data_IF_476350546062
#
_entry.id   IF_476350546062
#
_cell.length_a   1.000
_cell.length_b   1.000
_cell.length_c   1.000
_cell.angle_alpha   90.00
_cell.angle_beta   90.00
_cell.angle_gamma   90.00
#
_symmetry.space_group_name_H-M   'P 1'
#
loop_
_entity.id
_entity.type
_entity.pdbx_description
1 polymer ?
#
# COMPACT_ATOMS: atom_id res chain seq x y z
N UNK A 1 57.47 -10.37 -25.59
CA UNK A 1 56.64 -10.15 -26.48
C UNK A 1 56.13 -10.99 -27.51
N UNK A 2 54.77 -11.28 -27.24
CA UNK A 2 53.89 -12.08 -27.25
C UNK A 2 52.67 -11.49 -27.42
N UNK A 3 51.82 -10.87 -28.50
CA UNK A 3 50.78 -10.19 -28.64
C UNK A 3 49.62 -11.33 -28.34
N UNK A 4 48.66 -11.23 -27.86
CA UNK A 4 46.97 -11.97 -27.94
C UNK A 4 46.06 -11.14 -28.30
N UNK A 5 45.56 -11.62 -29.44
CA UNK A 5 44.63 -10.75 -30.16
C UNK A 5 43.26 -11.13 -29.47
N UNK A 6 42.69 -10.09 -28.87
CA UNK A 6 41.19 -10.65 -28.41
C UNK A 6 40.32 -10.56 -29.41
N UNK A 7 39.78 -12.12 -29.94
CA UNK A 7 38.69 -12.44 -30.77
C UNK A 7 37.80 -11.71 -29.98
N UNK A 8 36.59 -10.85 -30.47
CA UNK A 8 35.39 -10.43 -29.61
C UNK A 8 34.86 -11.47 -30.72
N UNK A 9 33.76 -12.58 -30.53
CA UNK A 9 32.73 -13.02 -30.94
C UNK A 9 31.55 -12.02 -30.45
N UNK A 10 30.88 -10.90 -31.51
CA UNK A 10 29.68 -10.53 -31.26
C UNK A 10 29.20 -11.40 -32.51
N UNK A 11 28.22 -12.08 -31.65
CA UNK A 11 26.78 -13.14 -32.36
C UNK A 11 25.86 -11.91 -32.39
N UNK A 12 25.61 -10.86 -33.19
CA UNK A 12 24.32 -10.33 -33.20
C UNK A 12 23.27 -11.52 -33.32
N UNK A 13 22.36 -11.01 -32.56
CA UNK A 13 20.80 -12.38 -31.96
C UNK A 13 20.05 -11.32 -33.13
N UNK A 14 19.78 -11.82 -34.31
CA UNK A 14 18.55 -10.89 -34.66
C UNK A 14 17.27 -11.05 -33.96
N UNK A 15 16.74 -9.78 -34.15
CA UNK A 15 15.23 -9.63 -32.96
C UNK A 15 14.57 -10.22 -33.18
N UNK A 16 13.75 -11.60 -32.73
CA UNK A 16 12.83 -12.36 -32.81
C UNK A 16 11.30 -11.95 -33.06
N UNK A 17 11.22 -11.27 -34.32
CA UNK A 17 9.99 -10.71 -34.95
C UNK A 17 9.21 -11.88 -34.22
N UNK A 18 8.31 -11.48 -33.36
CA UNK A 18 7.12 -12.45 -32.82
C UNK A 18 5.66 -12.20 -34.15
N UNK A 19 6.11 -12.68 -35.36
CA UNK A 19 4.61 -12.20 -36.68
C UNK A 19 4.00 -13.68 -36.94
N UNK A 20 3.32 -14.31 -35.92
CA UNK A 20 2.47 -14.62 -35.64
C UNK A 20 1.85 -15.81 -34.43
N UNK A 21 0.67 -15.16 -34.27
CA UNK A 21 -0.30 -16.15 -33.49
C UNK A 21 -1.45 -17.19 -33.77
N UNK A 22 -1.28 -18.39 -33.95
CA UNK A 22 -2.12 -18.85 -34.98
C UNK A 22 -3.46 -19.02 -33.67
N UNK A 23 -4.00 -19.36 -33.94
CA UNK A 23 -5.57 -19.68 -33.29
C UNK A 23 -5.13 -21.40 -33.04
N UNK A 24 -6.30 -21.79 -31.96
CA UNK A 24 -6.55 -23.39 -31.62
C UNK A 24 -6.05 -23.75 -33.30
N UNK A 25 -6.94 -23.50 -34.43
CA UNK A 25 -7.17 -24.01 -36.04
C UNK A 25 -6.15 -24.16 -36.17
N UNK A 26 -4.93 -23.66 -36.04
CA UNK A 26 -3.59 -23.05 -37.00
C UNK A 26 -3.87 -22.27 -38.16
N UNK A 27 -4.76 -21.52 -37.52
CA UNK A 27 -4.58 -20.39 -39.27
C UNK A 27 -4.30 -19.23 -38.30
N UNK A 28 -3.54 -18.45 -39.29
CA UNK A 28 -2.38 -16.98 -38.89
C UNK A 28 -3.79 -16.43 -38.38
N UNK A 29 -4.11 -15.89 -37.22
CA UNK A 29 -4.86 -14.31 -36.95
C UNK A 29 -4.19 -13.61 -37.70
N UNK A 30 -4.89 -12.86 -38.37
CA UNK A 30 -4.41 -11.67 -39.03
C UNK A 30 -4.41 -10.48 -37.48
N UNK A 31 -3.13 -10.24 -37.19
CA UNK A 31 -2.70 -9.68 -36.33
C UNK A 31 -3.48 -8.21 -36.52
N UNK A 32 -4.91 -7.90 -35.49
CA UNK A 32 -5.85 -7.20 -35.60
C UNK A 32 -4.67 -5.70 -35.77
N UNK A 33 -5.41 -5.09 -37.03
CA UNK A 33 -5.00 -3.93 -36.70
C UNK A 33 -5.95 -2.87 -36.03
N UNK A 34 -5.98 -2.89 -34.78
CA UNK A 34 -6.63 -1.98 -33.97
C UNK A 34 -5.96 -0.92 -33.86
N UNK A 35 -7.01 0.06 -34.42
CA UNK A 35 -7.15 1.34 -34.15
C UNK A 35 -6.50 1.99 -32.66
N UNK A 36 -4.96 2.75 -32.82
CA UNK A 36 -4.27 2.95 -31.64
C UNK A 36 -5.17 3.66 -30.48
N UNK A 37 -5.93 3.44 -29.39
CA UNK A 37 -6.83 4.44 -28.84
C UNK A 37 -8.33 4.32 -29.09
N UNK A 38 -8.76 2.72 -29.35
CA UNK A 38 -10.03 2.74 -28.90
C UNK A 38 -10.43 2.58 -27.51
N UNK A 39 -11.09 3.44 -26.98
CA UNK A 39 -11.85 2.95 -25.23
C UNK A 39 -12.49 1.82 -25.59
N UNK A 40 -13.11 1.21 -26.87
CA UNK A 40 -13.73 -0.04 -26.58
C UNK A 40 -13.03 -1.28 -26.42
N UNK A 41 -11.62 -1.15 -27.09
CA UNK A 41 -10.75 -2.31 -27.42
C UNK A 41 -9.94 -2.32 -26.04
N UNK A 42 -9.84 -1.30 -25.83
CA UNK A 42 -9.49 -1.02 -24.15
C UNK A 42 -10.28 -1.70 -23.07
N UNK A 43 -11.69 -1.15 -23.16
CA UNK A 43 -12.84 -2.42 -22.15
C UNK A 43 -12.42 -3.30 -22.60
N UNK A 44 -12.80 -3.53 -23.90
CA UNK A 44 -13.18 -5.92 -23.92
C UNK A 44 -11.52 -6.44 -23.43
N UNK A 45 -10.47 -5.55 -23.48
CA UNK A 45 -8.75 -6.44 -23.01
C UNK A 45 -9.07 -6.60 -21.80
N UNK A 46 -9.25 -5.47 -21.26
CA UNK A 46 -9.35 -5.67 -19.33
C UNK A 46 -10.36 -6.17 -18.85
N UNK A 47 -11.42 -6.19 -19.87
CA UNK A 47 -12.78 -6.86 -19.04
C UNK A 47 -12.60 -8.61 -19.69
N UNK A 48 -11.71 -9.41 -20.70
CA UNK A 48 -10.94 -10.47 -20.90
C UNK A 48 -10.13 -10.79 -19.95
N UNK A 49 -9.48 -10.37 -19.59
CA UNK A 49 -8.02 -10.53 -18.42
C UNK A 49 -9.46 -10.56 -17.05
N UNK A 50 -9.87 -9.75 -16.69
CA UNK A 50 -10.74 -9.75 -15.29
C UNK A 50 -11.73 -11.34 -15.83
N UNK A 51 -12.37 -11.36 -16.77
CA UNK A 51 -13.19 -12.71 -16.84
C UNK A 51 -12.17 -14.01 -16.85
N UNK A 52 -11.41 -14.08 -17.29
CA UNK A 52 -9.97 -15.05 -16.52
C UNK A 52 -9.77 -14.88 -15.49
N UNK A 53 -9.22 -13.86 -14.76
CA UNK A 53 -8.85 -13.98 -13.04
C UNK A 53 -9.77 -14.76 -12.50
N UNK A 54 -10.84 -14.34 -12.49
CA UNK A 54 -12.74 -14.88 -11.83
C UNK A 54 -13.47 -16.27 -12.18
N UNK A 55 -12.85 -16.35 -13.43
CA UNK A 55 -12.99 -17.97 -13.39
C UNK A 55 -11.90 -19.38 -12.70
N UNK A 56 -10.63 -18.70 -12.22
CA UNK A 56 -10.06 -19.55 -11.25
C UNK A 56 -9.78 -18.82 -9.74
N UNK A 57 -10.23 -17.42 -9.76
CA UNK A 57 -9.93 -16.69 -8.35
C UNK A 57 -10.88 -16.38 -7.89
N UNK A 58 -11.19 -16.73 -6.74
CA UNK A 58 -12.55 -16.51 -5.77
C UNK A 58 -11.73 -15.31 -5.26
N UNK A 59 -12.72 -13.92 -5.47
CA UNK A 59 -11.94 -12.97 -5.09
C UNK A 59 -13.12 -11.67 -5.52
N UNK A 60 -13.08 -10.71 -4.71
CA UNK A 60 -14.34 -9.72 -4.86
C UNK A 60 -14.30 -8.98 -6.05
N UNK A 61 -15.47 -8.24 -6.70
CA UNK A 61 -15.27 -7.38 -7.96
C UNK A 61 -14.39 -5.76 -8.01
N UNK A 62 -14.33 -5.72 -6.48
CA UNK A 62 -13.09 -4.76 -6.54
C UNK A 62 -11.70 -5.12 -6.81
N UNK A 63 -11.28 -6.92 -6.17
CA UNK A 63 -9.61 -7.43 -6.30
C UNK A 63 -9.86 -7.77 -7.61
N UNK A 64 -10.96 -8.69 -8.16
CA UNK A 64 -10.49 -8.86 -9.87
C UNK A 64 -10.26 -7.39 -10.88
N UNK A 65 -10.86 -6.51 -10.40
CA UNK A 65 -10.55 -5.16 -10.98
C UNK A 65 -9.16 -4.89 -11.26
N UNK A 66 -8.71 -4.62 -9.11
CA UNK A 66 -7.55 -4.55 -8.87
C UNK A 66 -6.28 -5.39 -9.64
N UNK A 67 -6.79 -6.69 -9.47
CA UNK A 67 -5.86 -7.77 -10.67
C UNK A 67 -5.44 -7.22 -11.88
N UNK A 68 -6.21 -7.12 -12.38
CA UNK A 68 -6.54 -7.08 -13.84
C UNK A 68 -5.44 -5.95 -14.61
N UNK A 69 -5.73 -4.81 -13.38
CA UNK A 69 -4.64 -3.62 -13.88
C UNK A 69 -3.35 -3.35 -13.22
N UNK A 70 -3.25 -4.18 -12.14
CA UNK A 70 -1.89 -4.81 -11.83
C UNK A 70 -1.48 -5.30 -12.22
N UNK A 71 -1.60 -6.55 -12.96
CA UNK A 71 -1.15 -7.57 -14.39
C UNK A 71 -0.85 -6.49 -15.27
N UNK A 72 -0.98 -5.46 -15.79
CA UNK A 72 -0.95 -4.88 -16.77
C UNK A 72 0.38 -3.85 -16.10
N UNK A 73 0.06 -3.13 -14.90
CA UNK A 73 1.16 -2.96 -14.23
C UNK A 73 2.70 -3.55 -14.41
N UNK A 74 2.48 -4.49 -13.61
CA UNK A 74 3.36 -5.22 -13.35
C UNK A 74 4.33 -5.80 -14.89
N UNK A 75 3.59 -5.97 -16.17
CA UNK A 75 3.97 -6.49 -17.76
C UNK A 75 5.05 -5.23 -17.77
N UNK A 76 4.79 -3.62 -17.57
CA UNK A 76 5.25 -2.89 -17.83
C UNK A 76 5.60 -1.70 -17.01
N UNK A 77 5.93 -2.21 -15.61
CA UNK A 77 6.62 -1.64 -14.51
C UNK A 77 7.81 -0.79 -14.21
N UNK A 78 8.73 -1.01 -15.78
CA UNK A 78 9.60 -0.21 -15.89
C UNK A 78 9.21 1.12 -16.08
N UNK A 79 8.08 0.78 -17.17
CA UNK A 79 7.50 2.63 -17.38
C UNK A 79 7.29 3.46 -16.59
N UNK A 80 7.69 3.36 -14.92
CA UNK A 80 6.29 3.89 -13.77
C UNK A 80 7.91 4.12 -13.32
N UNK A 81 7.61 5.72 -12.50
CA UNK A 81 8.48 5.75 -11.37
C UNK A 81 9.04 5.20 -10.09
N UNK A 82 7.28 4.66 -9.78
CA UNK A 82 6.76 4.03 -8.67
C UNK A 82 6.20 2.35 -9.16
N UNK A 83 6.59 1.20 -8.08
CA UNK A 83 5.97 -0.14 -8.49
C UNK A 83 5.13 -0.70 -7.46
N UNK A 84 3.24 -0.07 -7.15
CA UNK A 84 3.21 -0.95 -5.90
C UNK A 84 3.20 -2.37 -6.21
N UNK A 85 3.46 -2.92 -4.67
CA UNK A 85 2.86 -4.52 -4.26
C UNK A 85 1.88 -4.88 -4.38
N UNK A 86 2.13 -5.98 -4.69
CA UNK A 86 0.48 -6.85 -4.47
C UNK A 86 0.55 -8.47 -3.46
N UNK A 87 -0.21 -7.94 -2.61
CA UNK A 87 -0.24 -9.07 -1.10
C UNK A 87 -1.52 -9.77 -1.23
N UNK A 88 -1.53 -11.02 -1.67
CA UNK A 88 -2.47 -11.56 -1.28
C UNK A 88 -2.21 -12.50 0.34
N UNK A 89 -2.97 -11.86 1.26
CA UNK A 89 -3.39 -12.47 2.84
C UNK A 89 -4.50 -13.01 2.95
N UNK A 90 -4.75 -14.05 3.87
CA UNK A 90 -5.80 -15.25 4.45
C UNK A 90 -5.40 -15.26 5.89
N UNK A 91 -6.17 -15.57 6.62
CA UNK A 91 -6.35 -15.79 8.11
C UNK A 91 -5.95 -17.36 8.18
N UNK A 92 -6.28 -18.38 7.36
CA UNK A 92 -5.79 -19.71 7.07
C UNK A 92 -5.52 -19.93 5.96
N UNK A 93 -5.36 -21.22 6.18
CA UNK A 93 -4.40 -21.82 4.96
C UNK A 93 -5.84 -22.37 3.74
N UNK A 94 -5.39 -22.79 2.33
CA UNK A 94 -6.43 -23.01 1.40
C UNK A 94 -7.04 -22.19 0.97
N UNK A 95 -7.11 -20.94 0.83
CA UNK A 95 -7.62 -19.69 0.74
C UNK A 95 -7.69 -19.37 -1.08
N UNK A 96 -7.03 -20.13 -1.94
CA UNK A 96 -6.52 -19.76 -3.48
C UNK A 96 -5.46 -18.86 -3.43
N UNK A 97 -4.88 -18.55 -2.83
CA UNK A 97 -3.54 -17.55 -2.36
C UNK A 97 -2.41 -18.05 -3.33
N UNK A 98 -2.09 -19.47 -3.56
CA UNK A 98 -1.00 -19.75 -4.50
C UNK A 98 -1.91 -19.52 -6.13
N UNK A 99 -2.91 -20.27 -6.20
CA UNK A 99 -3.80 -20.13 -7.10
C UNK A 99 -3.82 -18.57 -7.71
N UNK A 100 -4.28 -17.79 -6.94
CA UNK A 100 -4.55 -16.63 -7.32
C UNK A 100 -2.89 -16.11 -7.79
N UNK A 101 -1.85 -16.00 -7.53
CA UNK A 101 -0.57 -15.82 -7.35
C UNK A 101 -0.15 -16.59 -9.05
N UNK A 102 -0.33 -17.86 -8.78
CA UNK A 102 -0.38 -18.38 -10.16
C UNK A 102 -0.85 -18.13 -11.39
N UNK A 103 -2.10 -17.53 -11.45
CA UNK A 103 -3.19 -17.11 -12.53
C UNK A 103 -2.38 -15.22 -12.89
N UNK A 104 -1.83 -14.75 -11.51
CA UNK A 104 -1.49 -13.54 -11.94
C UNK A 104 0.03 -13.30 -12.99
N UNK A 105 0.54 -14.52 -12.60
CA UNK A 105 1.66 -14.88 -13.09
C UNK A 105 1.83 -15.33 -14.17
N UNK A 106 1.03 -16.27 -15.01
CA UNK A 106 0.86 -16.59 -16.03
C UNK A 106 -0.01 -15.58 -17.10
N UNK A 107 -0.50 -14.39 -16.57
CA UNK A 107 -0.63 -13.65 -17.52
C UNK A 107 -0.12 -12.50 -17.37
N UNK A 108 1.20 -12.44 -16.94
CA UNK A 108 2.59 -11.90 -17.10
C UNK A 108 3.43 -11.90 -17.58
N UNK A 109 3.98 -11.56 -18.71
CA UNK A 109 4.75 -12.47 -19.86
C UNK A 109 6.08 -12.21 -19.25
N UNK A 110 6.82 -11.52 -18.70
CA UNK A 110 7.99 -11.44 -18.17
C UNK A 110 7.60 -10.95 -16.44
N UNK A 111 8.21 -12.69 -15.67
CA UNK A 111 7.84 -12.89 -15.06
C UNK A 111 8.57 -14.05 -14.34
N UNK A 112 9.03 -14.35 -12.81
CA UNK A 112 9.54 -15.17 -12.46
C UNK A 112 8.35 -16.03 -10.84
N UNK A 113 8.00 -17.09 -11.39
CA UNK A 113 7.69 -17.87 -10.25
C UNK A 113 8.34 -18.12 -9.30
N UNK A 114 8.61 -17.95 -7.62
CA UNK A 114 9.38 -18.02 -6.70
C UNK A 114 8.33 -18.96 -5.31
N UNK A 115 8.86 -19.96 -5.16
CA UNK A 115 8.42 -20.56 -3.49
C UNK A 115 8.87 -20.23 -2.43
N UNK A 116 10.17 -19.98 -2.63
CA UNK A 116 10.50 -19.25 -1.34
C UNK A 116 11.59 -18.61 -1.62
N UNK A 117 11.91 -17.20 -0.96
CA UNK A 117 12.77 -16.14 -1.34
C UNK A 117 14.02 -15.77 -0.07
N UNK A 118 14.84 -16.45 0.07
CA UNK A 118 16.34 -15.41 0.33
C UNK A 118 16.56 -14.15 0.19
N UNK A 119 17.16 -13.50 0.70
CA UNK A 119 17.50 -12.09 0.17
C UNK A 119 18.52 -11.95 -0.75
N UNK A 120 19.04 -12.99 -0.74
CA UNK A 120 20.64 -13.26 -1.60
C UNK A 120 19.88 -13.95 -2.85
N UNK A 121 19.06 -15.03 -3.22
CA UNK A 121 18.17 -14.97 -4.13
C UNK A 121 17.31 -13.31 -5.43
N UNK A 122 16.51 -13.06 -3.94
CA UNK A 122 15.78 -11.40 -4.39
C UNK A 122 16.43 -11.04 -4.70
N UNK A 123 17.72 -10.47 -4.39
CA UNK A 123 19.10 -9.43 -5.21
C UNK A 123 19.11 -10.19 -6.42
N UNK A 124 19.44 -11.38 -6.69
CA UNK A 124 19.59 -12.00 -7.99
C UNK A 124 18.90 -11.68 -8.74
N UNK A 125 17.58 -12.06 -8.54
CA UNK A 125 16.27 -11.87 -9.59
C UNK A 125 16.28 -10.54 -9.77
N UNK A 126 16.25 -9.54 -8.84
CA UNK A 126 16.10 -7.92 -9.02
C UNK A 126 17.07 -7.17 -9.97
N UNK A 127 18.32 -7.92 -10.33
CA UNK A 127 19.45 -7.49 -10.84
C UNK A 127 19.23 -7.43 -12.56
N UNK A 128 18.12 -8.27 -12.95
CA UNK A 128 17.74 -8.32 -14.39
C UNK A 128 16.89 -7.00 -14.65
N UNK A 129 16.16 -6.40 -13.57
CA UNK A 129 15.60 -5.36 -13.98
C UNK A 129 14.49 -5.59 -14.72
N UNK A 130 13.73 -6.29 -15.20
CA UNK A 130 12.86 -6.12 -16.24
C UNK A 130 11.76 -7.40 -16.07
N UNK A 131 12.03 -7.75 -14.99
CA UNK A 131 10.71 -9.00 -14.53
C UNK A 131 10.10 -8.56 -13.75
N UNK A 132 9.12 -9.11 -13.72
CA UNK A 132 8.15 -9.15 -11.94
C UNK A 132 8.42 -10.13 -11.56
N UNK A 133 8.12 -9.99 -10.20
CA UNK A 133 8.12 -11.26 -9.20
C UNK A 133 7.42 -12.19 -8.43
N UNK A 134 6.62 -13.05 -8.57
CA UNK A 134 5.48 -13.60 -7.67
C UNK A 134 6.04 -14.39 -6.69
N UNK A 135 6.33 -14.06 -5.47
CA UNK A 135 6.78 -15.32 -4.12
C UNK A 135 5.53 -15.55 -3.56
N UNK A 136 5.50 -16.73 -3.69
CA UNK A 136 5.03 -17.63 -2.29
C UNK A 136 5.27 -17.92 -1.62
N UNK A 137 4.21 -18.00 -0.39
CA UNK A 137 4.71 -18.59 1.19
C UNK A 137 6.02 -17.27 1.77
N UNK A 138 5.53 -16.11 1.48
CA UNK A 138 6.61 -14.63 2.13
C UNK A 138 6.57 -14.45 3.40
N UNK A 139 5.57 -15.29 4.11
CA UNK A 139 5.13 -14.93 5.86
C UNK A 139 6.66 -15.39 6.21
N UNK A 140 7.47 -16.21 6.13
CA UNK A 140 8.61 -16.86 6.67
C UNK A 140 9.70 -16.37 6.27
N UNK A 141 9.71 -15.93 5.20
CA UNK A 141 11.03 -14.76 4.77
C UNK A 141 11.24 -13.58 5.07
N UNK A 142 9.58 -13.20 5.24
CA UNK A 142 9.48 -11.53 6.44
C UNK A 142 10.09 -12.28 7.86
N UNK A 143 9.30 -13.35 8.73
CA UNK A 143 9.64 -14.07 10.02
C UNK A 143 11.06 -13.70 10.52
N UNK A 144 11.46 -14.11 9.20
CA UNK A 144 13.54 -15.14 9.96
C UNK A 144 14.12 -13.81 9.86
N UNK A 145 13.64 -12.58 10.16
CA UNK A 145 14.28 -11.24 10.66
C UNK A 145 15.39 -10.68 10.59
N UNK A 146 16.13 -10.84 9.23
CA UNK A 146 16.95 -10.32 8.48
C UNK A 146 16.79 -9.33 7.77
N UNK A 147 16.74 -8.14 8.20
CA UNK A 147 15.94 -6.43 7.71
C UNK A 147 16.61 -6.19 6.25
N UNK A 148 17.40 -6.87 5.75
CA UNK A 148 17.69 -7.21 4.38
C UNK A 148 16.32 -7.27 3.37
N UNK A 149 15.29 -8.22 3.36
CA UNK A 149 14.17 -8.72 2.43
C UNK A 149 13.61 -7.54 2.75
N UNK A 150 12.80 -7.14 3.91
CA UNK A 150 12.09 -5.77 4.28
C UNK A 150 12.74 -4.53 3.82
N UNK A 151 13.92 -4.61 4.02
CA UNK A 151 14.63 -3.05 3.31
C UNK A 151 14.84 -2.80 1.56
N UNK A 152 14.56 -4.40 0.84
CA UNK A 152 14.81 -4.56 -0.43
C UNK A 152 13.58 -4.33 -0.82
N UNK A 153 12.69 -4.85 -0.25
CA UNK A 153 10.58 -5.00 -0.38
C UNK A 153 10.71 -3.59 -0.39
N UNK A 154 11.05 -2.23 0.43
CA UNK A 154 10.68 -0.93 0.75
C UNK A 154 11.44 -0.15 -0.66
N UNK A 155 12.99 -0.45 -0.81
CA UNK A 155 13.85 0.38 -1.67
C UNK A 155 13.47 0.19 -3.10
N UNK A 156 12.81 -1.13 -3.03
CA UNK A 156 12.39 -1.94 -4.42
C UNK A 156 11.05 -1.12 -5.34
N UNK A 157 9.99 -0.36 -4.59
CA UNK A 157 9.22 0.34 -4.97
C UNK A 157 9.73 1.26 -5.54
N UNK A 158 10.87 1.99 -6.09
CA UNK A 158 11.22 3.09 -6.75
C UNK A 158 11.98 2.93 -8.11
N UNK A 159 12.16 3.29 -8.79
CA UNK A 159 12.73 3.01 -10.39
C UNK A 159 14.58 2.96 -10.15
N UNK A 160 15.12 3.97 -8.97
CA UNK A 160 16.69 3.84 -8.64
C UNK A 160 16.67 3.21 -7.50
N UNK A 161 15.99 2.46 -6.83
CA UNK A 161 16.06 1.57 -5.47
C UNK A 161 17.03 0.30 -5.42
N UNK A 162 18.10 0.73 -4.72
CA UNK A 162 19.07 0.11 -4.67
C UNK A 162 19.81 -0.51 -2.76
N UNK A 163 20.30 -1.37 -2.61
CA UNK A 163 20.95 -1.90 -1.36
C UNK A 163 22.39 -1.99 -1.37
N UNK A 164 22.92 -1.55 -0.78
CA UNK A 164 24.09 -1.84 -0.83
C UNK A 164 24.98 -2.86 -0.12
N UNK A 165 25.63 -3.47 -0.26
CA UNK A 165 26.06 -4.95 0.37
C UNK A 165 27.40 -5.07 -0.24
N UNK A 166 28.46 -5.95 1.34
CA UNK A 166 29.15 -5.84 1.11
C UNK A 166 30.30 -7.49 0.29
N UNK A 167 30.66 -7.72 -0.17
CA UNK A 167 31.58 -9.09 -0.96
C UNK A 167 32.32 -9.12 -0.87
N UNK A 168 32.85 -10.02 -0.60
CA UNK A 168 34.29 -10.34 -0.58
C UNK A 168 34.82 -10.82 -1.76
N UNK A 169 35.59 -9.73 -2.65
CA UNK A 169 36.17 -10.26 -3.46
C UNK A 169 37.88 -10.79 -3.71
N UNK A 170 38.53 -11.03 -4.61
CA UNK A 170 40.17 -11.39 -4.36
C UNK A 170 41.07 -10.43 -4.22
N UNK A 171 40.48 -8.98 -4.36
CA UNK A 171 41.33 -7.99 -3.51
C UNK A 171 41.03 -7.12 -2.40
N UNK A 172 39.87 -8.32 -1.57
CA UNK A 172 39.36 -7.78 -0.36
C UNK A 172 37.73 -7.48 -0.38
N UNK A 173 36.72 -6.55 0.65
CA UNK A 173 36.21 -6.32 0.80
C UNK A 173 35.44 -5.29 0.06
N UNK A 174 34.42 -5.10 -0.89
CA UNK A 174 33.87 -4.18 -1.56
C UNK A 174 32.56 -4.02 -1.62
N UNK A 175 31.80 -2.57 -1.59
CA UNK A 175 31.10 -2.41 -1.49
C UNK A 175 29.98 -2.66 -3.29
N UNK A 176 28.95 -3.38 -3.13
CA UNK A 176 28.02 -3.73 -4.55
C UNK A 176 26.92 -2.71 -4.19
N UNK A 177 26.21 -1.91 -5.01
CA UNK A 177 24.82 -2.30 -5.21
C UNK A 177 24.11 -2.75 -6.15
N UNK A 178 23.02 -3.33 -4.79
CA UNK A 178 22.21 -4.41 -5.85
C UNK A 178 20.91 -3.65 -6.27
N UNK A 179 20.23 -3.51 -7.43
CA UNK A 179 19.40 -3.34 -7.66
C UNK A 179 18.14 -3.75 -7.36
N UNK A 180 16.98 -2.98 -6.79
CA UNK A 180 15.82 -3.74 -6.21
C UNK A 180 14.56 -3.81 -6.48
N UNK A 181 14.33 -2.53 -7.73
CA UNK A 181 13.13 -2.35 -8.25
C UNK A 181 12.48 -3.64 -9.03
N UNK A 182 11.73 -3.71 -8.79
CA UNK A 182 10.95 -4.84 -9.63
C UNK A 182 9.23 -4.75 -9.32
N UNK A 183 8.61 -4.88 -10.40
CA UNK A 183 7.17 -5.36 -9.69
C UNK A 183 7.17 -6.46 -8.81
N UNK A 184 6.40 -6.69 -7.78
CA UNK A 184 6.36 -7.77 -6.37
C UNK A 184 4.88 -8.27 -6.27
N UNK A 185 4.58 -9.09 -6.36
CA UNK A 185 3.35 -9.80 -5.63
C UNK A 185 3.52 -11.15 -4.82
N UNK A 186 3.17 -10.97 -4.06
CA UNK A 186 3.78 -12.18 -3.07
C UNK A 186 2.17 -13.00 -2.29
N UNK A 187 2.38 -13.84 -1.71
CA UNK A 187 1.22 -14.68 -0.60
C UNK A 187 1.38 -15.15 0.38
N UNK A 188 1.00 -14.80 1.24
CA UNK A 188 1.01 -15.75 2.65
C UNK A 188 -0.31 -15.74 3.62
N UNK A 189 0.24 -16.51 4.71
CA UNK A 189 -0.48 -16.88 5.94
C UNK A 189 -0.44 -15.53 6.82
N UNK A 190 -1.58 -14.36 7.02
CA UNK A 190 -1.16 -13.28 7.60
C UNK A 190 0.06 -12.58 7.33
N UNK A 191 0.45 -12.64 6.19
CA UNK A 191 1.74 -12.13 5.99
C UNK A 191 1.93 -10.18 6.16
N UNK A 192 0.63 -9.67 6.01
CA UNK A 192 0.28 -8.46 6.04
C UNK A 192 0.21 -8.19 7.95
N UNK A 193 0.15 -9.20 8.52
CA UNK A 193 0.52 -8.49 9.74
C UNK A 193 1.95 -8.61 10.37
N UNK A 194 2.80 -9.40 9.75
CA UNK A 194 4.36 -9.68 9.65
C UNK A 194 5.14 -8.87 9.43
N UNK A 195 4.25 -7.87 8.22
CA UNK A 195 5.14 -6.71 6.83
C UNK A 195 5.28 -5.40 7.68
N UNK A 196 5.95 -4.59 7.87
CA UNK A 196 6.43 -3.26 8.51
C UNK A 196 5.15 -2.48 8.03
N UNK A 197 4.77 -1.03 8.66
CA UNK A 197 4.07 -0.36 8.20
C UNK A 197 4.24 0.52 6.81
N UNK A 198 5.78 0.45 6.91
CA UNK A 198 6.14 0.72 5.50
C UNK A 198 5.85 0.24 3.94
N UNK A 199 6.21 -1.16 3.95
CA UNK A 199 5.60 -2.00 2.94
C UNK A 199 4.51 -2.37 3.07
N UNK A 200 3.63 -2.07 4.37
CA UNK A 200 2.03 -2.28 4.03
C UNK A 200 1.85 -1.31 3.11
N UNK A 201 1.98 0.09 3.73
CA UNK A 201 1.53 1.30 3.18
C UNK A 201 1.98 1.19 1.17
N UNK A 202 2.54 0.52 1.26
CA UNK A 202 3.02 0.66 -0.35
C UNK A 202 2.56 -0.58 -1.19
N UNK A 203 1.84 -1.26 -0.58
CA UNK A 203 1.06 -2.74 -1.08
C UNK A 203 -0.53 -2.48 -1.33
N UNK A 204 -1.21 -2.80 -2.30
CA UNK A 204 -2.40 -3.60 -2.34
C UNK A 204 -2.55 -4.74 -2.02
N UNK A 205 -4.02 -4.48 -0.97
CA UNK A 205 -3.92 -5.95 -0.28
C UNK A 205 -5.27 -6.48 -1.06
N UNK A 206 -5.40 -8.12 -1.33
CA UNK A 206 -6.41 -8.89 -1.61
C UNK A 206 -6.34 -9.66 -0.06
N UNK A 207 -7.99 -9.41 0.52
CA UNK A 207 -7.52 -10.74 1.59
C UNK A 207 -8.08 -11.84 0.90
N UNK A 208 -8.20 -12.89 0.61
CA UNK A 208 -8.67 -13.91 0.13
C UNK A 208 -9.52 -14.72 1.45
N UNK A 209 -10.23 -15.55 1.09
CA UNK A 209 -11.35 -16.33 1.91
C UNK A 209 -11.26 -17.73 1.10
N UNK A 210 -11.37 -18.67 1.98
CA UNK A 210 -12.35 -20.35 1.24
C UNK A 210 -13.75 -19.89 0.67
N UNK A 211 -13.77 -20.10 -0.70
CA UNK A 211 -15.08 -20.40 -0.89
C UNK A 211 -15.62 -21.18 -0.36
N UNK A 212 -17.05 -21.17 -0.68
CA UNK A 212 -18.04 -22.14 -0.13
C UNK A 212 -18.40 -22.86 -1.22
N UNK A 213 -19.52 -24.17 -0.71
CA UNK A 213 -19.96 -25.21 -0.96
C UNK A 213 -21.07 -24.29 -2.74
N UNK A 214 -20.56 -24.24 -3.79
CA UNK A 214 -21.10 -23.59 -5.15
C UNK A 214 -20.19 -22.33 -5.49
N UNK A 215 -19.09 -22.03 -4.44
CA UNK A 215 -18.89 -20.92 -5.29
C UNK A 215 -17.57 -21.26 -5.58
N UNK A 216 -16.71 -22.22 -5.70
CA UNK A 216 -15.96 -23.03 -5.96
C UNK A 216 -14.66 -22.20 -7.34
N UNK A 217 -13.66 -21.42 -7.35
CA UNK A 217 -13.46 -21.63 -9.19
C UNK A 217 -12.61 -22.83 -9.04
N UNK A 218 -12.60 -22.65 -10.87
CA UNK A 218 -12.07 -23.77 -11.32
C UNK A 218 -10.65 -23.85 -11.34
N UNK A 219 -10.11 -25.35 -11.14
CA UNK A 219 -8.75 -25.77 -10.95
C UNK A 219 -8.37 -25.47 -11.76
N UNK A 220 -7.07 -24.32 -11.49
CA UNK A 220 -6.42 -24.27 -12.87
C UNK A 220 -5.10 -25.74 -12.73
N UNK A 221 -5.27 -26.26 -14.20
CA UNK A 221 -4.18 -27.05 -14.89
C UNK A 221 -3.12 -26.24 -16.20
N UNK A 222 -1.95 -25.50 -15.46
CA UNK A 222 -0.96 -24.87 -17.09
C UNK A 222 -1.07 -25.99 -17.91
N UNK A 223 -1.39 -27.52 -18.27
CA UNK A 223 -0.86 -27.63 -19.08
C UNK A 223 -2.40 -28.01 -19.97
N UNK A 224 -3.58 -27.57 -19.55
CA UNK A 224 -4.77 -27.26 -19.97
C UNK A 224 -5.24 -26.13 -20.37
N UNK A 225 -4.89 -25.15 -19.72
CA UNK A 225 -5.62 -23.51 -19.31
C UNK A 225 -4.49 -22.78 -20.05
N UNK A 226 -2.67 -22.94 -19.68
CA UNK A 226 -1.76 -22.47 -20.25
C UNK A 226 -1.54 -21.27 -21.43
N UNK A 227 -2.30 -22.13 -22.18
CA UNK A 227 -2.59 -21.87 -23.61
C UNK A 227 -3.50 -20.08 -23.85
N UNK A 228 -4.82 -20.49 -22.93
CA UNK A 228 -5.51 -19.66 -22.77
C UNK A 228 -4.98 -18.09 -21.95
N UNK A 229 -3.91 -18.52 -20.94
CA UNK A 229 -3.16 -17.48 -20.17
C UNK A 229 -2.57 -16.70 -21.21
N UNK A 230 -1.66 -17.54 -22.15
CA UNK A 230 -0.64 -17.02 -23.11
C UNK A 230 -1.08 -16.00 -23.83
N UNK A 231 -2.65 -16.58 -24.44
CA UNK A 231 -3.23 -16.14 -25.23
C UNK A 231 -4.03 -14.09 -24.98
N UNK A 232 -4.44 -15.10 -23.98
CA UNK A 232 -5.20 -13.29 -23.41
C UNK A 232 -3.96 -12.56 -22.61
N UNK A 233 -2.92 -13.10 -22.22
CA UNK A 233 -1.98 -12.12 -21.60
C UNK A 233 -0.80 -11.48 -22.83
N UNK A 234 -0.76 -12.15 -24.01
CA UNK A 234 0.20 -11.77 -25.02
C UNK A 234 -0.90 -10.41 -25.88
N UNK A 235 -2.33 -10.74 -25.92
CA UNK A 235 -3.20 -9.62 -26.46
C UNK A 235 -2.66 -8.64 -25.26
N UNK A 236 -3.19 -8.45 -24.04
CA UNK A 236 -2.81 -7.57 -23.19
C UNK A 236 -1.53 -6.77 -23.33
N UNK A 237 -0.13 -7.71 -22.96
CA UNK A 237 1.06 -7.21 -23.77
C UNK A 237 1.14 -6.35 -24.81
N UNK A 238 0.51 -6.49 -26.04
CA UNK A 238 0.75 -6.09 -27.23
C UNK A 238 -0.22 -4.55 -27.20
N UNK A 239 -1.22 -4.17 -26.28
CA UNK A 239 -2.39 -3.10 -26.15
C UNK A 239 -1.71 -2.46 -25.22
N UNK A 240 -1.03 -3.04 -24.47
CA UNK A 240 -0.43 -1.67 -23.65
C UNK A 240 0.63 -1.43 -24.42
N UNK A 241 2.01 -2.09 -24.95
CA UNK A 241 3.16 -1.30 -25.93
C UNK A 241 2.65 -0.63 -27.00
N UNK A 242 1.13 -0.55 -27.64
CA UNK A 242 0.59 0.33 -28.44
C UNK A 242 0.10 1.52 -28.01
N UNK A 243 -0.27 0.96 -26.87
CA UNK A 243 -0.51 2.68 -25.74
C UNK A 243 0.47 3.20 -25.06
N UNK A 244 1.85 3.01 -25.04
CA UNK A 244 3.02 3.09 -24.31
C UNK A 244 2.84 4.73 -23.96
N UNK A 245 2.80 5.45 -25.27
CA UNK A 245 2.83 6.56 -25.15
C UNK A 245 2.07 7.53 -24.12
N UNK A 246 0.71 7.18 -24.37
CA UNK A 246 -0.37 7.74 -23.72
C UNK A 246 -0.79 7.15 -22.30
N UNK A 247 0.04 6.03 -21.47
CA UNK A 247 0.39 5.44 -20.57
C UNK A 247 1.48 5.92 -20.01
N UNK A 248 2.26 6.35 -20.34
CA UNK A 248 2.96 7.33 -19.51
C UNK A 248 2.75 9.56 -19.77
N UNK A 249 2.41 9.22 -20.48
CA UNK A 249 1.71 10.78 -20.49
C UNK A 249 0.59 11.02 -19.91
N UNK A 250 0.08 10.23 -18.97
CA UNK A 250 -1.35 10.24 -18.20
C UNK A 250 -0.80 11.31 -17.04
N UNK A 251 -1.93 12.36 -17.09
CA UNK A 251 -1.62 13.55 -16.71
C UNK A 251 -2.32 13.15 -15.03
N UNK A 252 -1.48 13.45 -14.32
CA UNK A 252 -1.69 13.19 -13.41
C UNK A 252 -2.33 13.74 -12.20
N UNK A 253 -3.26 15.49 -12.61
CA UNK A 253 -3.89 16.24 -12.42
C UNK A 253 -5.30 15.53 -12.28
N UNK A 254 -6.00 14.08 -12.83
CA UNK A 254 -7.00 13.34 -13.22
C UNK A 254 -7.10 12.01 -11.88
N UNK A 255 -6.22 12.36 -11.41
CA UNK A 255 -6.19 11.56 -10.08
C UNK A 255 -7.22 11.81 -9.28
N UNK A 256 -8.00 11.45 -8.35
CA UNK A 256 -8.88 12.08 -6.69
C UNK A 256 -7.31 13.05 -5.40
N UNK A 257 -8.07 13.91 -5.54
CA UNK A 257 -7.09 14.97 -4.85
C UNK A 257 -6.68 14.62 -3.44
N UNK A 258 -7.92 13.71 -2.87
CA UNK A 258 -7.31 12.76 -1.69
C UNK A 258 -6.44 11.79 -1.76
N UNK A 259 -5.77 11.24 -2.77
CA UNK A 259 -4.50 10.37 -3.09
C UNK A 259 -3.64 11.32 -3.23
N UNK A 260 -2.84 11.53 -1.83
CA UNK A 260 -1.96 12.05 -1.95
C UNK A 260 -0.26 11.10 -1.06
N UNK A 261 0.96 11.57 -1.27
CA UNK A 261 2.32 10.92 -0.71
C UNK A 261 2.33 9.71 -1.54
N UNK A 262 2.02 8.59 -0.64
CA UNK A 262 2.25 7.16 -1.44
C UNK A 262 1.41 6.76 -1.88
N UNK A 263 0.07 6.95 -1.13
CA UNK A 263 -1.34 6.38 -2.16
C UNK A 263 -1.09 6.80 -3.32
N UNK A 264 -1.12 8.58 -3.39
CA UNK A 264 -0.74 8.63 -5.23
C UNK A 264 0.34 7.62 -6.20
N UNK A 265 1.19 7.79 -5.38
CA UNK A 265 2.42 6.90 -5.48
C UNK A 265 2.23 5.33 -6.16
N UNK A 266 1.05 4.57 -5.13
CA UNK A 266 0.99 3.50 -5.45
C UNK A 266 0.02 2.86 -6.35
N UNK A 267 -1.49 3.97 -6.42
CA UNK A 267 -2.37 4.31 -7.42
C UNK A 267 -1.93 4.69 -8.59
N UNK A 268 -1.15 5.54 -8.97
CA UNK A 268 -0.73 6.21 -10.04
C UNK A 268 -0.74 4.85 -11.12
N UNK A 269 0.28 4.46 -11.77
CA UNK A 269 0.29 3.23 -12.36
C UNK A 269 -1.05 2.55 -13.12
N UNK A 270 -1.74 2.20 -12.05
CA UNK A 270 -3.15 1.36 -12.14
C UNK A 270 -4.42 2.86 -13.07
N UNK A 271 -4.31 3.72 -12.37
CA UNK A 271 -4.56 4.67 -12.79
C UNK A 271 -5.28 5.21 -14.39
N UNK A 272 -3.15 5.03 -14.75
CA UNK A 272 -2.92 5.12 -15.92
C UNK A 272 -3.12 4.33 -16.85
N UNK A 273 -3.26 3.23 -16.68
CA UNK A 273 -3.32 1.93 -17.62
C UNK A 273 -4.88 2.06 -17.71
N UNK A 274 -5.84 2.60 -16.76
CA UNK A 274 -7.61 2.52 -16.43
C UNK A 274 -8.11 3.50 -17.47
N UNK A 275 -7.34 4.55 -17.50
CA UNK A 275 -7.75 6.07 -18.02
C UNK A 275 -7.77 5.42 -19.81
N UNK A 276 -6.28 4.55 -20.16
CA UNK A 276 -6.17 4.51 -21.57
C UNK A 276 -7.47 3.29 -21.80
N UNK A 277 -7.94 2.38 -20.77
CA UNK A 277 -8.08 1.35 -21.34
C UNK A 277 -10.23 2.43 -21.44
N UNK A 278 -10.05 3.38 -20.63
CA UNK A 278 -11.74 3.82 -21.22
C UNK A 278 -12.69 4.18 -19.33
N UNK A 279 -13.31 5.34 -19.23
CA UNK A 279 -14.34 5.59 -19.03
C UNK A 279 -14.67 4.69 -17.68
N UNK A 280 -15.11 3.76 -18.37
CA UNK A 280 -15.36 2.20 -17.43
C UNK A 280 -15.01 2.04 -16.37
N UNK A 281 -13.40 1.45 -16.65
CA UNK A 281 -12.19 1.55 -16.02
C UNK A 281 -11.89 2.12 -15.43
N UNK A 282 -11.72 3.66 -16.03
CA UNK A 282 -11.14 4.58 -14.60
C UNK A 282 -12.06 4.85 -13.72
N UNK A 283 -13.37 4.86 -13.87
CA UNK A 283 -14.21 5.05 -12.95
C UNK A 283 -14.97 3.78 -11.95
N UNK A 284 -14.25 3.08 -12.36
CA UNK A 284 -13.80 1.50 -11.31
C UNK A 284 -12.71 1.62 -10.59
N UNK A 285 -11.50 1.96 -11.43
CA UNK A 285 -10.23 2.10 -10.45
C UNK A 285 -10.72 3.34 -9.17
N UNK A 286 -10.94 4.69 -9.72
CA UNK A 286 -11.34 5.52 -8.90
C UNK A 286 -12.02 5.53 -7.52
N UNK A 287 -13.10 4.61 -7.60
CA UNK A 287 -13.98 4.34 -6.82
C UNK A 287 -13.34 3.03 -5.37
N UNK A 288 -12.17 2.25 -6.68
CA UNK A 288 -11.87 1.18 -5.51
C UNK A 288 -10.39 1.78 -4.63
N UNK A 289 -9.90 2.86 -5.65
CA UNK A 289 -8.99 3.92 -4.35
C UNK A 289 -9.28 4.41 -3.32
N UNK A 290 -10.43 5.09 -3.65
CA UNK A 290 -11.29 5.72 -2.62
C UNK A 290 -11.94 4.87 -1.96
N UNK A 291 -12.22 3.58 -2.05
CA UNK A 291 -12.68 2.58 -0.42
C UNK A 291 -11.45 1.99 0.02
N UNK A 292 -10.25 1.75 -0.33
CA UNK A 292 -8.85 1.62 0.35
C UNK A 292 -8.49 2.58 0.98
N UNK A 293 -8.51 4.00 0.11
CA UNK A 293 -8.39 4.81 1.46
C UNK A 293 -9.37 5.24 3.11
N UNK A 294 -10.27 4.80 2.52
CA UNK A 294 -11.70 4.12 3.66
C UNK A 294 -11.54 3.32 4.71
N UNK A 295 -10.88 2.49 4.00
CA UNK A 295 -10.55 1.17 4.97
C UNK A 295 -9.02 1.48 5.46
N UNK A 296 -8.17 2.10 4.98
CA UNK A 296 -6.96 2.37 5.05
C UNK A 296 -7.40 3.54 6.57
N UNK A 297 -8.42 4.39 6.52
CA UNK A 297 -8.63 5.52 7.36
C UNK A 297 -9.24 4.60 8.55
N UNK A 298 -9.01 3.53 8.65
CA UNK A 298 -9.44 3.23 10.23
C UNK A 298 -8.35 3.34 10.87
N UNK A 299 -8.84 4.05 11.76
CA UNK A 299 -7.46 5.22 12.75
C UNK A 299 -7.17 4.18 13.70
N UNK A 300 -5.74 4.49 13.42
CA UNK A 300 -4.75 3.39 14.18
C UNK A 300 -5.22 3.91 15.93
N UNK A 301 -4.72 3.41 16.93
CA UNK A 301 -5.10 3.65 17.99
C UNK A 301 -4.44 5.19 18.41
N UNK A 302 -3.42 5.32 18.10
CA UNK A 302 -2.68 6.78 18.31
C UNK A 302 -3.81 8.05 17.39
N UNK A 303 -4.06 7.77 16.22
CA UNK A 303 -5.13 8.46 15.36
C UNK A 303 -6.52 8.65 16.13
N UNK A 304 -6.68 7.51 16.43
CA UNK A 304 -8.45 7.13 17.61
C UNK A 304 -8.24 8.26 18.64
N UNK A 305 -7.02 8.30 19.53
CA UNK A 305 -6.92 8.90 20.31
C UNK A 305 -7.25 10.31 20.06
N UNK A 306 -6.32 10.93 18.96
CA UNK A 306 -6.79 12.27 18.66
C UNK A 306 -8.10 12.63 17.99
N UNK A 307 -8.49 11.96 17.66
CA UNK A 307 -10.32 12.05 17.50
C UNK A 307 -11.10 12.55 18.76
N UNK A 308 -10.51 11.44 19.60
CA UNK A 308 -11.61 11.39 20.97
C UNK A 308 -10.91 12.92 21.58
N UNK A 309 -10.01 13.35 21.60
CA UNK A 309 -9.25 14.53 21.95
C UNK A 309 -9.98 15.61 21.43
N UNK A 310 -10.10 15.22 19.90
CA UNK A 310 -10.75 16.34 19.32
C UNK A 310 -12.33 17.00 19.39
N UNK A 311 -13.00 15.50 19.80
CA UNK A 311 -14.25 15.35 20.07
C UNK A 311 -14.62 16.06 21.74
N UNK A 312 -13.52 15.60 22.25
CA UNK A 312 -13.64 15.80 23.75
C UNK A 312 -13.49 17.36 23.49
N UNK A 313 -12.59 18.27 23.12
CA UNK A 313 -12.27 19.82 23.15
C UNK A 313 -13.76 20.19 22.44
N UNK A 314 -14.28 19.74 21.73
CA UNK A 314 -15.85 20.37 20.68
C UNK A 314 -16.76 20.22 21.30
N UNK A 315 -17.08 19.05 22.00
CA UNK A 315 -18.35 19.03 22.70
C UNK A 315 -18.25 18.80 24.02
N UNK A 316 -17.15 20.11 24.92
CA UNK A 316 -16.69 19.82 25.96
C UNK A 316 -17.79 19.72 27.11
N UNK A 317 -19.13 20.26 27.20
CA UNK A 317 -19.87 20.00 27.90
C UNK A 317 -20.92 18.62 27.96
N UNK A 318 -20.54 17.80 27.48
CA UNK A 318 -20.57 16.45 27.20
C UNK A 318 -19.75 15.84 27.99
N UNK A 319 -19.04 15.99 27.94
CA UNK A 319 -17.87 15.26 28.97
C UNK A 319 -17.24 16.08 30.76
N UNK A 320 -17.76 17.81 30.53
CA UNK A 320 -17.28 18.01 31.95
C UNK A 320 -18.00 19.03 32.31
N UNK A 321 -18.44 19.16 33.26
CA UNK A 321 -19.71 20.44 33.93
C UNK A 321 -18.95 22.03 34.26
N UNK A 322 -17.23 21.17 34.35
CA UNK A 322 -16.44 22.83 35.23
C UNK A 322 -16.02 23.44 33.15
N UNK A 323 -15.62 25.03 33.18
CA UNK A 323 -15.19 25.39 32.17
C UNK A 323 -13.95 24.72 31.80
N UNK A 324 -13.54 24.91 30.72
CA UNK A 324 -12.51 23.91 30.00
C UNK A 324 -11.39 25.43 30.11
N UNK A 325 -9.95 24.78 30.94
CA UNK A 325 -8.91 25.65 30.89
C UNK A 325 -8.20 25.20 29.64
N UNK A 326 -7.20 26.10 29.67
CA UNK A 326 -6.19 25.97 28.56
C UNK A 326 -5.23 24.47 28.45
N UNK A 327 -5.17 24.13 29.65
CA UNK A 327 -3.93 23.10 29.89
C UNK A 327 -5.16 22.02 30.08
N UNK A 328 -4.73 20.27 29.80
CA UNK A 328 -5.22 19.48 30.50
C UNK A 328 -3.97 18.85 31.19
N UNK A 329 -4.60 18.28 32.32
CA UNK A 329 -3.16 17.16 33.02
C UNK A 329 -3.52 15.72 32.47
N UNK A 330 -2.40 15.10 32.41
CA UNK A 330 -2.42 13.55 31.81
C UNK A 330 -3.62 12.65 32.31
N UNK A 331 -3.72 13.16 33.76
CA UNK A 331 -4.50 12.17 34.22
C UNK A 331 -6.40 12.68 34.53
N UNK A 332 -6.06 14.00 34.08
CA UNK A 332 -7.70 14.93 33.77
C UNK A 332 -8.08 14.10 32.13
N UNK A 333 -6.66 14.18 31.34
CA UNK A 333 -6.99 13.44 29.94
C UNK A 333 -7.74 12.08 29.79
N UNK A 334 -6.82 11.54 30.45
CA UNK A 334 -7.86 9.87 31.09
C UNK A 334 -8.63 10.08 31.10
N UNK A 335 -9.44 10.49 32.20
CA UNK A 335 -10.68 10.46 32.76
C UNK A 335 -11.72 10.81 31.63
N UNK A 336 -11.28 12.03 30.87
CA UNK A 336 -12.30 12.22 29.83
C UNK A 336 -12.73 11.50 29.11
N UNK A 337 -10.56 10.71 27.85
CA UNK A 337 -11.39 9.44 26.96
C UNK A 337 -11.85 8.48 27.70
N UNK A 338 -11.98 8.25 29.15
CA UNK A 338 -12.92 7.33 29.36
C UNK A 338 -14.24 7.18 29.35
N UNK A 339 -14.77 8.51 29.75
CA UNK A 339 -16.07 8.70 28.95
C UNK A 339 -16.01 8.83 27.61
N UNK A 340 -15.26 9.24 26.83
CA UNK A 340 -15.76 9.16 25.13
C UNK A 340 -16.28 8.01 24.63
N UNK A 341 -16.63 8.08 23.52
CA UNK A 341 -17.87 7.13 23.04
C UNK A 341 -17.28 7.03 21.66
N UNK A 342 -17.32 6.15 20.68
CA UNK A 342 -17.05 6.21 19.46
C UNK A 342 -18.12 6.14 18.29
N UNK A 343 -18.38 6.30 17.44
CA UNK A 343 -19.65 6.27 16.43
C UNK A 343 -20.43 5.27 16.37
N UNK A 344 -19.67 4.22 16.84
CA UNK A 344 -20.08 2.52 17.34
C UNK A 344 -21.11 2.87 18.50
N UNK A 345 -20.80 3.53 19.75
CA UNK A 345 -21.46 3.93 20.80
C UNK A 345 -20.45 3.05 21.22
N UNK A 346 -19.51 2.63 21.43
CA UNK A 346 -18.05 2.00 22.17
C UNK A 346 -17.45 2.95 22.33
N UNK A 347 -16.94 2.15 23.94
CA UNK A 347 -16.21 2.93 24.66
C UNK A 347 -14.66 2.56 24.91
N UNK A 348 -13.78 2.33 24.01
CA UNK A 348 -12.20 2.16 23.63
C UNK A 348 -11.71 1.96 24.81
N UNK A 349 -12.13 3.32 25.57
CA UNK A 349 -10.79 3.46 26.62
C UNK A 349 -11.72 3.90 28.18
N UNK A 350 -12.50 2.98 28.08
CA UNK A 350 -13.62 2.88 29.45
C UNK A 350 -12.92 1.89 30.68
N UNK A 351 -11.50 1.35 30.13
CA UNK A 351 -10.90 0.83 31.19
C UNK A 351 -9.76 2.34 31.75
N UNK A 352 -9.63 3.08 31.55
CA UNK A 352 -9.00 3.89 32.03
C UNK A 352 -9.68 5.04 33.08
N UNK A 353 -10.54 4.79 33.32
CA UNK A 353 -11.18 5.39 34.63
C UNK A 353 -11.25 4.46 35.75
N UNK A 354 -10.57 3.35 35.50
CA UNK A 354 -10.80 2.37 36.40
C UNK A 354 -9.57 2.58 37.54
N UNK A 355 -9.10 3.43 37.46
CA UNK A 355 -7.60 3.58 38.20
C UNK A 355 -8.13 4.12 39.82
N UNK A 356 -8.43 3.13 40.71
CA UNK A 356 -8.56 2.74 42.19
C UNK A 356 -6.57 3.11 42.51
N UNK A 357 -6.04 2.09 42.28
CA UNK A 357 -4.69 2.11 42.05
C UNK A 357 -3.63 2.94 41.59
N UNK A 358 -2.60 3.64 42.33
CA UNK A 358 -1.17 4.23 41.86
C UNK A 358 -0.84 3.53 40.75
N UNK A 359 -0.62 2.55 40.69
CA UNK A 359 0.03 1.73 39.41
C UNK A 359 -0.59 1.88 38.13
N UNK A 360 -2.00 1.52 38.53
CA UNK A 360 -2.59 1.29 36.99
C UNK A 360 -2.59 2.78 36.73
N UNK A 361 -2.77 3.70 37.57
CA UNK A 361 -2.58 5.44 36.61
C UNK A 361 -1.71 5.61 36.20
N UNK A 362 -0.57 5.56 36.51
CA UNK A 362 0.95 5.68 36.00
C UNK A 362 1.13 4.77 35.01
N UNK A 363 0.60 3.29 34.57
CA UNK A 363 0.76 2.67 33.10
C UNK A 363 -0.33 3.26 32.52
N UNK A 364 -1.38 4.05 32.39
CA UNK A 364 -2.41 4.40 31.36
C UNK A 364 -1.63 6.08 31.35
N UNK A 365 -1.10 6.77 32.10
CA UNK A 365 -0.21 8.19 31.78
C UNK A 365 0.61 7.97 31.30
N UNK A 366 1.57 6.74 31.09
CA UNK A 366 2.48 6.28 29.95
C UNK A 366 2.01 5.56 29.07
N UNK A 367 0.78 4.69 28.35
CA UNK A 367 0.35 4.19 27.32
C UNK A 367 -0.05 6.08 26.51
N UNK A 368 -1.04 6.50 27.08
CA UNK A 368 -1.14 7.97 26.61
C UNK A 368 -0.05 8.84 25.80
N UNK A 369 0.91 8.79 26.71
CA UNK A 369 2.04 9.81 26.50
C UNK A 369 2.69 8.92 25.78
N UNK A 370 2.67 7.66 25.24
CA UNK A 370 3.55 6.85 24.23
C UNK A 370 2.83 7.36 23.00
N UNK A 371 1.06 6.76 22.61
CA UNK A 371 0.38 7.42 21.60
C UNK A 371 0.45 8.66 21.60
N UNK A 372 0.38 9.30 22.33
CA UNK A 372 0.59 11.21 21.88
C UNK A 372 1.93 11.65 21.18
N UNK A 373 2.98 11.01 21.57
CA UNK A 373 4.46 11.20 21.39
C UNK A 373 4.80 10.93 20.09
N UNK A 374 3.85 10.35 19.36
CA UNK A 374 3.91 10.19 18.13
C UNK A 374 3.66 10.81 16.96
N UNK A 375 3.53 11.87 17.19
CA UNK A 375 2.64 13.51 17.18
C UNK A 375 3.43 14.40 16.97
N UNK A 376 3.75 15.89 15.67
CA UNK A 376 4.38 16.82 16.22
C UNK A 376 3.38 17.92 16.23
N UNK A 377 3.48 18.97 17.46
CA UNK A 377 2.76 20.24 16.98
C UNK A 377 3.37 21.29 16.19
N UNK A 378 2.70 22.36 15.78
CA UNK A 378 2.78 23.66 15.00
C UNK A 378 4.55 23.73 15.20
N UNK A 379 4.30 23.54 16.04
CA UNK A 379 6.36 24.29 16.82
C UNK A 379 7.12 23.04 16.08
N UNK A 380 6.91 22.09 15.72
CA UNK A 380 7.87 20.93 15.24
C UNK A 380 8.07 20.10 16.46
N UNK A 381 7.48 19.86 17.72
CA UNK A 381 7.91 19.65 18.78
C UNK A 381 6.99 18.50 18.88
N UNK A 382 7.49 16.83 19.36
CA UNK A 382 6.62 15.97 19.77
C UNK A 382 5.90 16.69 20.97
N UNK A 383 4.46 15.68 20.53
CA UNK A 383 3.17 15.50 21.88
C UNK A 383 4.06 15.36 23.35
N UNK A 384 4.38 15.67 23.59
CA UNK A 384 5.30 14.87 25.16
C UNK A 384 4.68 16.13 26.56
N UNK A 385 4.89 15.16 27.56
CA UNK A 385 4.74 15.65 28.71
C UNK A 385 5.43 16.22 29.81
N UNK A 386 6.94 16.34 29.09
CA UNK A 386 7.81 16.73 29.38
C UNK A 386 8.31 18.01 29.18
N UNK A 387 7.71 18.72 27.88
CA UNK A 387 7.46 19.87 27.14
C UNK A 387 6.52 20.51 28.08
N UNK A 388 5.69 20.19 28.71
CA UNK A 388 4.23 20.87 29.34
C UNK A 388 4.29 20.91 30.64
N UNK A 389 6.02 20.59 31.26
CA UNK A 389 5.28 20.86 33.27
C UNK A 389 4.87 22.37 33.57
N UNK A 390 4.02 22.17 34.01
CA UNK A 390 3.23 23.84 34.32
C UNK A 390 2.44 23.64 35.96
N UNK A 391 2.14 24.22 36.22
CA UNK A 391 0.92 24.45 37.54
C UNK A 391 -0.28 24.04 37.23
N UNK A 392 -1.03 22.98 37.92
CA UNK A 392 -2.25 23.03 37.78
C UNK A 392 -2.52 22.79 38.84
N UNK A 393 -3.43 23.55 39.68
CA UNK A 393 -4.46 23.38 40.51
C UNK A 393 -3.03 23.80 42.00
N UNK A 394 -2.08 24.32 41.65
CA UNK A 394 -1.11 24.63 42.61
C UNK A 394 -0.12 23.35 42.83
N UNK A 395 -0.26 22.30 42.34
CA UNK A 395 0.99 21.12 41.89
C UNK A 395 1.51 20.94 41.14
N UNK A 396 2.82 20.63 40.89
CA UNK A 396 3.38 20.30 39.65
C UNK A 396 3.34 19.10 38.83
N UNK A 397 2.34 19.53 38.21
CA UNK A 397 1.75 17.74 37.52
C UNK A 397 2.11 17.92 35.91
N UNK A 398 2.26 16.85 35.29
CA UNK A 398 2.36 17.13 34.15
C UNK A 398 1.10 16.78 32.98
N UNK A 399 1.16 17.59 32.13
CA UNK A 399 -0.24 17.95 31.12
C UNK A 399 0.27 17.99 29.50
N UNK A 400 -0.74 18.41 29.39
CA UNK A 400 -1.02 19.02 27.60
C UNK A 400 -1.51 20.40 27.62
N UNK A 401 -0.99 21.06 26.27
CA UNK A 401 -2.36 22.23 26.01
C UNK A 401 -2.79 21.58 25.03
N UNK A 402 -4.13 22.57 25.39
CA UNK A 402 -5.01 22.04 24.19
C UNK A 402 -4.75 22.25 22.86
N UNK A 403 -4.44 23.59 22.93
CA UNK A 403 -3.96 23.72 21.15
C UNK A 403 -3.04 23.19 20.70
N UNK A 404 -2.01 22.66 21.96
CA UNK A 404 -1.25 21.85 21.00
C UNK A 404 -1.71 20.35 20.80
N UNK A 405 -2.60 19.82 21.30
CA UNK A 405 -3.14 18.60 20.88
C UNK A 405 -4.32 19.33 19.75
N UNK A 406 -5.05 19.87 19.62
CA UNK A 406 -5.86 20.11 18.42
C UNK A 406 -4.92 20.30 16.85
N UNK A 407 -4.11 21.24 17.62
CA UNK A 407 -3.16 21.65 16.13
C UNK A 407 -2.65 19.84 15.61
N UNK A 408 -1.97 19.43 16.31
CA UNK A 408 -2.22 17.68 15.72
C UNK A 408 -2.83 17.07 15.55
N UNK A 409 -4.21 17.47 15.92
CA UNK A 409 -5.49 16.71 15.24
C UNK A 409 -5.74 17.24 14.06
N UNK A 410 -5.77 18.48 14.01
CA UNK A 410 -5.86 19.09 12.54
C UNK A 410 -4.83 18.54 11.40
N UNK A 411 -3.67 18.44 12.12
CA UNK A 411 -2.15 17.83 11.27
C UNK A 411 -2.82 16.09 10.68
N UNK A 412 -3.24 15.64 11.65
CA UNK A 412 -2.66 14.07 11.56
C UNK A 412 -4.32 13.28 11.63
N UNK A 413 -5.17 13.72 11.72
CA UNK A 413 -6.39 13.23 11.36
C UNK A 413 -6.54 13.12 9.62
N UNK A 414 -7.07 12.40 9.29
CA UNK A 414 -7.91 12.55 7.61
C UNK A 414 -8.92 13.54 7.82
N UNK A 415 -9.06 14.30 6.76
CA UNK A 415 -9.86 15.38 6.28
C UNK A 415 -11.75 15.17 6.40
N UNK A 416 -11.73 13.41 6.75
CA UNK A 416 -13.22 13.17 6.89
C UNK A 416 -13.47 12.94 8.65
N UNK A 417 -12.30 13.20 9.58
CA UNK A 417 -12.29 13.18 10.96
C UNK A 417 -12.21 13.93 11.24
N UNK A 418 -11.96 14.98 10.76
CA UNK A 418 -12.18 17.12 11.33
C UNK A 418 -13.06 17.24 11.17
N UNK A 419 -13.37 17.76 12.85
CA UNK A 419 -14.60 18.59 12.98
C UNK A 419 -14.23 19.74 12.68
N UNK A 420 -15.31 20.45 11.64
CA UNK A 420 -15.22 21.76 11.15
C UNK A 420 -15.07 22.79 12.12
N UNK A 421 -14.30 23.77 12.42
CA UNK A 421 -14.37 24.64 13.26
C UNK A 421 -15.14 25.45 12.42
N UNK A 422 -16.65 25.26 13.31
CA UNK A 422 -17.24 26.92 13.18
C UNK A 422 -16.81 27.66 13.65
N UNK A 423 -16.00 28.76 12.92
CA UNK A 423 -15.46 29.73 13.16
C UNK A 423 -16.10 30.74 14.67
N UNK A 424 -15.78 30.22 15.89
CA UNK A 424 -16.14 31.08 16.75
C UNK A 424 -15.09 32.17 16.79
N UNK A 425 -15.89 33.46 15.88
CA UNK A 425 -14.91 34.50 16.11
C UNK A 425 -14.58 35.03 17.61
N UNK A 426 -13.54 35.03 17.66
CA UNK A 426 -12.16 35.77 18.52
C UNK A 426 -12.39 36.83 18.92
N UNK A 427 -13.29 38.00 18.36
CA UNK A 427 -13.69 39.39 19.19
C UNK A 427 -12.36 39.37 20.12
N UNK A 428 -11.47 39.90 20.00
CA UNK A 428 -10.44 40.29 21.18
C UNK A 428 -10.90 41.96 20.74
N UNK A 429 -11.92 42.26 21.42
CA UNK A 429 -11.71 43.86 21.47
C UNK A 429 -10.57 43.64 22.82
N UNK A 430 -9.59 44.18 22.61
CA UNK A 430 -8.50 44.49 24.06
C UNK A 430 -8.46 46.01 23.81
N UNK A 431 -9.22 46.43 24.81
CA UNK A 431 -9.21 47.77 25.16
C UNK A 431 -8.50 47.76 26.35
N UNK A 432 -7.23 49.43 25.20
CA UNK A 432 -6.28 49.51 26.22
C UNK A 432 -6.71 50.64 27.24
N UNK A 433 -7.27 50.68 28.16
CA UNK A 433 -6.58 51.67 29.23
C UNK A 433 -5.72 51.31 30.47
#
# INVERSE_FOLDING_TARGET
MTNLTVVSNQQEESPVTCDSVTNWNGAEVDAYSLEPYSETVGNEILDEVESLIREFVFATERDTGLLTTWIGHANKFTWFKYTPRLGFTAGVHECGKSQALEVCQLLTNNSYYLSDVTPASFFTYTQHGDKALFVDEMTDSLRGGEGSLTSALKTGTKANGSVPRVEMGTNGRRVVQFKTYAAVAFGGVRVDAVMDSQNRSRTHWVHMRRAMLGEDPETLDERIDGHRFKAVGGRYLKWLQQNEQAINGFDKSQLPKHLIGRDRDKWLPLFAIACVAGNKWLDRIRRYALEELDDSNQLTDSTQILKAVQDIYFNWDRYSVKPRDTKVTTGNLCKLLAKWTDEDGRKPYAKWNNGVDLEDRIIRSKQLTGLLGSFINARGKSLSTEGHRSMFDGDRTRGYLWADLIDASDRHLPESYRLECHAVTCDKEVSHD
#
